data_IF_551673444140
#
_entry.id   IF_551673444140
#
_cell.length_a   1.000
_cell.length_b   1.000
_cell.length_c   1.000
_cell.angle_alpha   90.00
_cell.angle_beta   90.00
_cell.angle_gamma   90.00
#
_symmetry.space_group_name_H-M   'P 1'
#
loop_
_entity.id
_entity.type
_entity.pdbx_description
1 polymer ?
#
# COMPACT_ATOMS: atom_id res chain seq x y z
N UNK A 1 -11.78 -13.34 -10.67
CA UNK A 1 -10.14 -12.95 -11.05
C UNK A 1 -8.96 -13.46 -10.42
N UNK A 2 -8.02 -13.23 -10.51
CA UNK A 2 -6.87 -14.13 -10.30
C UNK A 2 -6.24 -13.75 -9.53
N UNK A 3 -6.07 -14.17 -8.16
CA UNK A 3 -4.99 -13.49 -6.93
C UNK A 3 -4.26 -14.21 -6.53
N UNK A 4 -2.92 -14.05 -5.99
CA UNK A 4 -2.07 -14.81 -5.50
C UNK A 4 -1.13 -14.00 -4.79
N UNK A 5 -1.04 -14.38 -3.57
CA UNK A 5 0.18 -14.03 -2.47
C UNK A 5 1.43 -14.14 -2.58
N UNK A 6 2.71 -13.18 -2.81
CA UNK A 6 3.70 -13.57 -2.66
C UNK A 6 4.22 -13.82 -0.91
N UNK A 7 3.49 -13.36 0.10
CA UNK A 7 3.51 -14.12 1.62
C UNK A 7 4.11 -15.49 1.89
N UNK A 8 3.13 -16.32 0.48
CA UNK A 8 3.20 -17.87 0.13
C UNK A 8 3.94 -18.50 -0.40
N UNK A 9 5.26 -18.66 0.23
CA UNK A 9 6.62 -18.93 0.50
C UNK A 9 6.25 -20.16 -0.63
N UNK A 10 5.76 -20.96 -1.06
CA UNK A 10 5.62 -21.59 -2.08
C UNK A 10 5.59 -20.60 -3.70
N UNK A 11 4.58 -20.07 -3.72
CA UNK A 11 4.61 -18.85 -4.69
C UNK A 11 5.76 -17.67 -4.71
N UNK A 12 6.34 -17.45 -3.63
CA UNK A 12 7.29 -16.74 -3.55
C UNK A 12 8.29 -17.63 -3.90
N UNK A 13 8.63 -18.45 -3.70
CA UNK A 13 9.56 -19.38 -4.33
C UNK A 13 9.69 -19.60 -6.34
N UNK A 14 8.75 -20.02 -6.37
CA UNK A 14 8.14 -20.42 -7.74
C UNK A 14 8.23 -18.88 -8.93
N UNK A 15 8.14 -17.74 -7.90
CA UNK A 15 7.95 -16.59 -8.94
C UNK A 15 9.35 -15.89 -8.93
N UNK A 16 10.29 -16.75 -7.79
CA UNK A 16 12.14 -16.10 -8.23
C UNK A 16 12.94 -17.15 -8.83
N UNK A 17 12.36 -18.51 -8.68
CA UNK A 17 12.83 -19.54 -9.54
C UNK A 17 12.87 -19.65 -10.81
N UNK A 18 11.48 -19.60 -11.27
CA UNK A 18 10.95 -19.42 -12.34
C UNK A 18 9.31 -18.75 -12.57
N UNK A 19 9.99 -17.69 -12.87
CA UNK A 19 9.26 -16.63 -13.24
C UNK A 19 7.79 -16.88 -14.36
N UNK A 20 8.40 -17.47 -15.49
CA UNK A 20 7.37 -18.11 -16.66
C UNK A 20 6.23 -19.19 -16.52
N UNK A 21 7.17 -20.03 -15.59
CA UNK A 21 5.91 -21.19 -15.23
C UNK A 21 4.97 -20.25 -13.79
N UNK A 22 5.40 -19.35 -13.14
CA UNK A 22 4.80 -18.52 -12.16
C UNK A 22 3.90 -17.77 -13.35
N UNK A 23 3.65 -17.28 -14.21
CA UNK A 23 2.54 -16.55 -15.17
C UNK A 23 2.18 -17.40 -15.66
N UNK A 24 2.71 -18.54 -16.56
CA UNK A 24 1.46 -19.55 -16.78
C UNK A 24 0.51 -19.70 -16.01
N UNK A 25 0.85 -20.32 -14.57
CA UNK A 25 0.06 -20.86 -13.67
C UNK A 25 -0.85 -19.71 -13.15
N UNK A 26 -0.55 -17.88 -13.56
CA UNK A 26 -1.53 -17.11 -13.07
C UNK A 26 -1.39 -16.25 -14.33
N UNK A 27 -2.49 -16.78 -15.01
CA UNK A 27 -2.56 -16.17 -16.06
C UNK A 27 -3.39 -14.63 -16.13
N UNK A 28 -3.06 -13.95 -16.95
CA UNK A 28 -4.17 -12.61 -17.13
C UNK A 28 -5.41 -12.14 -17.36
N UNK A 29 -6.27 -11.87 -16.84
CA UNK A 29 -5.93 -10.39 -15.82
C UNK A 29 -5.90 -11.22 -13.99
N UNK A 30 -4.71 -10.86 -13.29
CA UNK A 30 -4.47 -11.24 -12.25
C UNK A 30 -3.95 -9.98 -11.06
N UNK A 31 -4.10 -10.30 -10.11
CA UNK A 31 -3.61 -9.52 -8.95
C UNK A 31 -2.48 -10.67 -7.91
N UNK A 32 -0.87 -9.70 -8.09
CA UNK A 32 -0.06 -9.90 -7.33
C UNK A 32 0.61 -9.21 -6.32
N UNK A 33 0.08 -9.72 -5.54
CA UNK A 33 0.06 -9.17 -3.99
C UNK A 33 1.49 -9.67 -3.19
N UNK A 34 2.17 -8.41 -2.72
CA UNK A 34 3.68 -8.41 -2.24
C UNK A 34 4.46 -8.57 -3.14
N UNK A 35 4.45 -7.85 -4.29
CA UNK A 35 5.42 -7.53 -5.61
C UNK A 35 6.69 -7.70 -5.31
N UNK A 36 7.43 -7.22 -4.07
CA UNK A 36 8.75 -6.55 -3.31
C UNK A 36 9.61 -7.84 -3.00
N UNK A 37 8.86 -9.02 -2.66
CA UNK A 37 9.27 -10.24 -2.83
C UNK A 37 9.60 -11.01 -3.48
N UNK A 38 9.20 -10.48 -4.69
CA UNK A 38 9.84 -11.80 -6.63
C UNK A 38 9.97 -10.03 -7.41
N UNK A 39 10.59 -9.30 -6.97
CA UNK A 39 10.60 -8.61 -8.26
C UNK A 39 11.62 -8.90 -9.33
N UNK A 40 12.05 -10.05 -9.65
CA UNK A 40 12.44 -11.20 -10.83
C UNK A 40 11.05 -11.12 -11.54
N UNK A 41 10.06 -11.04 -11.01
CA UNK A 41 8.76 -10.97 -12.54
C UNK A 41 8.62 -10.26 -13.29
N UNK A 42 9.04 -8.70 -12.85
CA UNK A 42 8.93 -7.67 -13.14
C UNK A 42 9.59 -7.60 -14.94
N UNK A 43 10.76 -7.70 -14.99
CA UNK A 43 11.10 -8.60 -16.63
C UNK A 43 9.77 -9.40 -17.42
N UNK A 44 9.54 -10.12 -16.99
CA UNK A 44 8.74 -11.18 -17.91
C UNK A 44 7.53 -10.57 -18.00
N UNK A 45 6.86 -10.15 -16.73
CA UNK A 45 5.93 -9.07 -16.72
C UNK A 45 5.50 -7.94 -17.66
N UNK A 46 6.77 -7.50 -17.94
CA UNK A 46 7.14 -6.56 -18.92
C UNK A 46 6.74 -7.10 -20.55
N UNK A 47 7.71 -7.96 -20.99
CA UNK A 47 7.43 -8.87 -21.59
C UNK A 47 5.85 -9.00 -22.18
N UNK A 48 4.95 -9.76 -21.22
CA UNK A 48 4.08 -9.83 -21.95
C UNK A 48 2.77 -8.33 -22.14
N UNK A 49 3.20 -7.45 -21.22
CA UNK A 49 2.13 -6.40 -21.43
C UNK A 49 3.21 -5.88 -22.98
N UNK A 50 4.00 -6.20 -23.63
CA UNK A 50 4.96 -5.54 -24.93
C UNK A 50 4.09 -6.49 -26.09
N UNK A 51 3.72 -7.88 -25.56
CA UNK A 51 3.27 -8.72 -26.48
C UNK A 51 1.55 -8.36 -26.75
N UNK A 52 0.97 -8.50 -25.74
CA UNK A 52 -0.70 -8.42 -25.96
C UNK A 52 -1.09 -7.13 -25.86
N UNK A 53 -0.19 -6.06 -25.48
CA UNK A 53 -0.75 -4.72 -25.48
C UNK A 53 -2.30 -4.17 -24.62
N UNK A 54 -2.67 -5.29 -24.05
CA UNK A 54 -3.69 -4.77 -23.18
C UNK A 54 -3.59 -4.47 -21.66
N UNK A 55 -4.43 -3.20 -21.43
CA UNK A 55 -4.54 -2.63 -20.38
C UNK A 55 -5.16 -3.70 -19.34
N UNK A 56 -4.68 -3.58 -18.19
CA UNK A 56 -5.33 -4.09 -16.88
C UNK A 56 -5.11 -5.39 -16.77
N UNK A 57 -4.06 -6.28 -17.56
CA UNK A 57 -3.48 -7.76 -17.29
C UNK A 57 -3.15 -7.59 -15.92
N UNK A 58 -2.55 -6.98 -15.55
CA UNK A 58 -1.71 -7.23 -13.82
C UNK A 58 -1.73 -6.01 -13.00
N UNK A 59 -2.30 -6.46 -11.95
CA UNK A 59 -2.58 -5.48 -10.83
C UNK A 59 -1.08 -5.47 -9.71
N UNK A 60 -0.37 -5.09 -9.42
CA UNK A 60 0.38 -5.14 -8.84
C UNK A 60 0.55 -4.15 -7.42
N UNK A 61 0.07 -4.81 -5.75
CA UNK A 61 0.31 -4.38 -4.70
C UNK A 61 1.58 -4.80 -4.21
N UNK A 62 1.71 -3.60 -2.86
CA UNK A 62 3.27 -4.14 -2.32
C UNK A 62 3.29 -2.56 -1.03
N UNK A 63 3.86 -3.01 0.07
CA UNK A 63 3.93 -2.26 1.58
C UNK A 63 4.87 -1.23 1.03
N UNK A 64 6.38 -1.83 0.61
CA UNK A 64 7.46 -1.32 0.76
C UNK A 64 7.63 -0.32 -0.77
N UNK A 65 7.10 1.24 -0.67
CA UNK A 65 6.94 2.16 -2.06
C UNK A 65 8.29 2.04 -2.42
N UNK A 66 9.80 2.60 -1.05
CA UNK A 66 10.42 2.97 -2.44
C UNK A 66 11.52 2.02 -2.74
N UNK A 67 11.55 0.38 -2.25
CA UNK A 67 12.21 -0.40 -2.98
C UNK A 67 11.73 -0.66 -4.37
N UNK A 68 10.39 -0.97 -4.31
CA UNK A 68 9.14 -1.38 -4.87
C UNK A 68 9.22 -0.20 -6.40
N UNK A 69 9.09 0.69 -5.90
CA UNK A 69 9.22 2.20 -6.98
C UNK A 69 10.83 2.25 -8.08
N UNK A 70 11.64 1.93 -7.07
CA UNK A 70 12.80 1.60 -8.54
C UNK A 70 12.39 0.26 -9.06
N UNK A 71 12.77 -0.75 -8.40
CA UNK A 71 12.36 -1.81 -9.33
C UNK A 71 11.06 -1.73 -10.81
N UNK A 72 10.21 -1.09 -10.55
CA UNK A 72 8.79 -0.89 -10.62
C UNK A 72 9.30 0.49 -12.48
N UNK A 73 10.02 1.31 -12.11
CA UNK A 73 10.81 2.51 -12.40
C UNK A 73 11.29 2.40 -13.73
N UNK A 74 12.58 1.07 -13.01
CA UNK A 74 13.48 0.55 -14.03
C UNK A 74 13.01 -0.34 -15.22
N UNK A 75 11.77 -1.51 -14.57
CA UNK A 75 11.77 -2.21 -15.71
C UNK A 75 9.64 -2.17 -16.24
N UNK A 76 9.54 -1.26 -15.68
CA UNK A 76 7.99 -1.32 -16.48
C UNK A 76 7.55 0.55 -16.51
N UNK A 77 8.77 1.35 -16.68
CA UNK A 77 8.48 2.72 -17.61
C UNK A 77 7.41 2.45 -18.52
N UNK A 78 6.66 3.83 -18.21
CA UNK A 78 5.68 4.18 -19.78
C UNK A 78 4.30 2.68 -19.36
N UNK A 79 5.03 1.82 -18.96
CA UNK A 79 3.90 0.62 -19.08
C UNK A 79 2.88 0.34 -17.55
N UNK A 80 2.90 1.30 -16.28
CA UNK A 80 2.01 1.16 -15.15
C UNK A 80 2.14 2.32 -14.89
N UNK A 81 0.42 2.53 -14.73
CA UNK A 81 0.05 3.22 -13.55
C UNK A 81 0.22 3.22 -12.17
N UNK A 82 0.61 4.28 -11.53
CA UNK A 82 0.75 3.79 -10.09
C UNK A 82 -0.08 4.86 -9.44
N UNK A 83 -0.70 4.17 -8.30
CA UNK A 83 -2.01 4.57 -7.07
C UNK A 83 -1.24 4.53 -5.74
N UNK A 84 -1.17 5.56 -5.52
CA UNK A 84 -1.50 5.18 -3.86
C UNK A 84 -1.90 5.06 -3.11
N UNK A 85 -2.60 4.18 -2.05
CA UNK A 85 -3.50 3.93 -1.07
C UNK A 85 -3.05 4.84 0.18
N UNK A 86 -3.89 5.84 0.43
CA UNK A 86 -3.85 6.56 1.80
C UNK A 86 -4.17 5.92 2.65
N UNK A 87 -4.34 6.21 4.32
CA UNK A 87 -5.48 5.73 4.94
C UNK A 87 -6.81 6.50 4.76
N UNK A 88 -7.85 6.32 5.85
CA UNK A 88 -8.95 6.76 5.56
C UNK A 88 -9.49 8.34 6.02
N UNK A 89 -9.87 8.85 4.83
CA UNK A 89 -10.32 10.21 4.46
C UNK A 89 -11.62 10.25 5.98
N UNK A 90 -11.61 11.86 6.04
CA UNK A 90 -12.73 11.68 7.04
C UNK A 90 -14.10 11.32 6.72
N UNK A 91 -14.31 11.51 5.31
CA UNK A 91 -15.67 11.00 4.94
C UNK A 91 -15.92 9.34 4.94
N UNK A 92 -14.75 8.92 4.80
CA UNK A 92 -14.68 7.26 4.87
C UNK A 92 -14.64 7.00 6.48
N UNK A 93 -14.37 7.60 7.03
CA UNK A 93 -14.35 7.08 8.87
C UNK A 93 -15.70 7.91 9.15
N UNK A 94 -16.66 8.68 8.67
CA UNK A 94 -18.10 8.63 8.79
C UNK A 94 -19.06 7.89 8.61
N UNK A 95 -18.42 7.28 7.44
CA UNK A 95 -19.40 6.19 6.51
C UNK A 95 -20.18 6.96 5.29
N UNK A 96 -19.77 8.10 5.18
CA UNK A 96 -20.39 9.17 4.08
C UNK A 96 -20.19 8.45 2.61
N UNK A 97 -20.50 7.75 1.81
CA UNK A 97 -20.64 7.15 0.37
C UNK A 97 -19.89 8.41 -0.46
N UNK A 98 -18.91 7.73 -0.58
CA UNK A 98 -17.56 8.63 -1.26
C UNK A 98 -17.81 9.02 -2.67
N UNK A 99 -18.52 9.90 -2.72
CA UNK A 99 -18.86 10.34 -4.70
C UNK A 99 -17.32 10.76 -4.92
N UNK A 100 -16.36 10.60 -5.87
CA UNK A 100 -15.06 11.16 -6.11
C UNK A 100 -15.53 12.64 -5.90
N UNK A 101 -13.72 13.27 -5.55
CA UNK A 101 -14.22 14.47 -5.26
C UNK A 101 -13.99 15.25 -6.35
N UNK A 102 -15.08 15.68 -7.09
CA UNK A 102 -14.81 16.55 -8.77
C UNK A 102 -15.10 18.23 -7.94
N UNK A 103 -13.81 19.08 -8.44
CA UNK A 103 -13.92 20.07 -8.32
C UNK A 103 -14.93 21.06 -9.18
N UNK A 104 -16.08 20.57 -8.76
CA UNK A 104 -17.07 21.39 -9.35
C UNK A 104 -17.50 22.17 -8.03
N UNK A 105 -18.48 23.43 -8.44
CA UNK A 105 -18.94 24.28 -7.67
C UNK A 105 -19.82 23.88 -6.07
N UNK A 106 -20.46 22.98 -6.40
CA UNK A 106 -21.22 22.85 -5.21
C UNK A 106 -20.49 21.46 -4.47
N UNK A 107 -20.09 21.86 -3.24
CA UNK A 107 -19.64 21.29 -1.63
C UNK A 107 -20.93 20.50 -1.74
N UNK A 108 -21.33 19.01 -1.74
CA UNK A 108 -22.36 18.58 -0.71
C UNK A 108 -21.81 18.50 0.66
N UNK A 109 -22.67 19.36 1.18
CA UNK A 109 -23.58 19.75 2.87
C UNK A 109 -22.16 19.72 3.97
N UNK A 110 -22.04 20.72 4.60
CA UNK A 110 -20.78 21.25 5.08
C UNK A 110 -20.53 19.68 6.27
N UNK A 111 -19.79 19.29 6.18
CA UNK A 111 -19.38 18.27 7.71
C UNK A 111 -19.77 18.91 8.89
N UNK A 112 -20.44 17.99 9.49
CA UNK A 112 -20.52 18.62 11.18
C UNK A 112 -18.96 18.71 11.15
N UNK A 113 -19.34 20.20 12.31
CA UNK A 113 -18.44 21.29 12.79
C UNK A 113 -17.83 20.83 13.84
N UNK A 114 -16.66 19.84 13.89
CA UNK A 114 -16.21 19.16 15.25
C UNK A 114 -15.69 20.89 16.02
N UNK A 115 -15.95 20.68 17.19
CA UNK A 115 -15.28 21.26 18.62
C UNK A 115 -13.73 21.27 18.29
N UNK A 116 -12.86 21.90 19.10
CA UNK A 116 -11.73 22.05 19.24
C UNK A 116 -11.22 19.99 19.49
N UNK A 117 -11.79 19.97 20.92
CA UNK A 117 -11.63 19.01 21.59
C UNK A 117 -11.87 17.24 20.30
N UNK A 118 -13.12 17.62 19.76
CA UNK A 118 -13.19 16.64 18.72
C UNK A 118 -12.15 16.61 17.23
N UNK A 119 -11.83 17.84 16.73
CA UNK A 119 -10.67 17.99 15.81
C UNK A 119 -9.70 17.13 16.40
N UNK A 120 -8.98 17.24 18.11
CA UNK A 120 -7.74 16.92 18.66
C UNK A 120 -7.75 15.35 18.61
N UNK A 121 -9.52 15.13 18.96
CA UNK A 121 -9.37 13.71 19.27
C UNK A 121 -9.83 12.53 17.60
N UNK A 122 -9.79 13.43 17.09
CA UNK A 122 -9.96 12.99 15.34
C UNK A 122 -7.99 12.65 14.43
N UNK A 123 -7.53 13.80 15.20
CA UNK A 123 -5.64 13.88 14.57
C UNK A 123 -5.26 12.77 15.34
N UNK A 124 -5.50 12.56 16.76
CA UNK A 124 -5.07 11.67 17.79
C UNK A 124 -5.29 10.48 16.91
N UNK A 125 -6.76 10.12 16.79
CA UNK A 125 -6.91 8.77 16.40
C UNK A 125 -6.88 8.16 14.61
N UNK A 126 -6.08 9.70 14.13
CA UNK A 126 -5.64 8.83 12.96
C UNK A 126 -6.65 8.17 12.23
N UNK A 127 -6.37 7.55 10.89
CA UNK A 127 -6.49 7.42 9.73
C UNK A 127 -7.32 5.22 9.01
N UNK A 128 -6.21 4.94 10.25
CA UNK A 128 -5.47 3.78 10.19
C UNK A 128 -7.20 2.45 10.22
N UNK A 129 -7.69 1.97 9.20
CA UNK A 129 -9.26 1.46 8.89
C UNK A 129 -8.81 0.36 9.72
N UNK A 130 -7.68 -0.60 10.93
CA UNK A 130 -8.12 -1.25 11.99
C UNK A 130 -8.28 -0.50 12.99
N UNK A 131 -8.16 0.53 13.09
CA UNK A 131 -8.71 1.81 14.92
C UNK A 131 -10.23 2.61 14.12
N UNK A 132 -10.63 2.43 13.06
CA UNK A 132 -11.78 2.69 12.69
C UNK A 132 -13.12 1.95 12.50
N UNK A 133 -12.44 0.49 12.78
CA UNK A 133 -13.63 -0.72 12.95
C UNK A 133 -13.31 -1.44 14.62
N UNK A 134 -12.59 -0.77 15.23
CA UNK A 134 -12.47 -1.64 16.47
C UNK A 134 -12.48 0.23 17.10
N UNK A 135 -13.36 0.76 17.69
CA UNK A 135 -13.25 1.72 18.44
C UNK A 135 -12.68 1.32 20.07
N UNK A 136 -13.05 0.35 20.34
CA UNK A 136 -12.32 -0.18 22.09
C UNK A 136 -10.80 -0.37 21.50
N UNK A 137 -10.23 -0.32 20.64
CA UNK A 137 -8.67 -0.97 20.44
C UNK A 137 -8.26 0.44 21.43
N UNK A 138 -7.09 -0.17 21.75
CA UNK A 138 -6.29 0.63 22.20
C UNK A 138 -4.89 1.22 21.66
N UNK A 139 -5.50 2.57 21.37
CA UNK A 139 -4.32 3.44 20.52
C UNK A 139 -3.31 3.61 20.80
N UNK A 140 -2.60 3.97 21.65
CA UNK A 140 -1.31 3.45 22.52
C UNK A 140 -0.43 2.44 22.08
N UNK A 141 -1.17 1.16 22.51
CA UNK A 141 -0.97 -0.04 22.13
C UNK A 141 -0.86 -0.21 20.68
N UNK A 142 -1.63 0.39 19.92
CA UNK A 142 -1.61 -0.30 18.44
C UNK A 142 -0.55 0.61 17.89
N UNK A 143 -0.56 1.94 17.86
CA UNK A 143 0.66 2.63 17.41
C UNK A 143 2.24 2.82 17.84
N UNK A 144 2.11 1.79 19.31
CA UNK A 144 3.49 1.46 19.45
C UNK A 144 4.00 0.79 19.16
N UNK A 145 3.28 -0.54 19.04
CA UNK A 145 3.04 -1.94 18.52
C UNK A 145 4.01 -1.44 16.65
N UNK A 146 2.95 -0.49 15.77
CA UNK A 146 3.02 0.08 14.66
C UNK A 146 4.24 0.42 14.57
N UNK A 147 4.94 1.18 15.57
CA UNK A 147 6.14 1.87 15.30
C UNK A 147 7.18 0.96 15.16
N UNK A 148 7.26 0.33 16.58
CA UNK A 148 8.37 -0.91 16.57
C UNK A 148 8.40 -2.14 15.82
N UNK A 149 7.34 -2.64 15.01
CA UNK A 149 7.44 -3.14 13.77
C UNK A 149 7.37 -3.03 12.32
N UNK A 150 6.95 -1.99 12.35
CA UNK A 150 6.57 -1.54 11.04
C UNK A 150 7.51 -0.27 10.56
N UNK A 151 8.12 0.43 11.38
CA UNK A 151 8.79 1.37 10.85
C UNK A 151 10.68 0.87 11.57
N UNK A 152 10.65 -0.20 12.56
CA UNK A 152 11.80 -0.87 12.67
C UNK A 152 12.73 -1.32 11.16
N UNK A 153 11.38 -2.10 10.55
CA UNK A 153 11.86 -2.90 9.64
C UNK A 153 11.83 -2.17 8.36
N UNK A 154 11.26 -0.93 7.83
CA UNK A 154 11.13 0.07 6.83
C UNK A 154 12.52 1.10 6.72
N UNK A 155 12.62 1.23 8.20
CA UNK A 155 13.92 2.51 8.85
C UNK A 155 15.48 1.55 8.30
N UNK A 156 15.50 0.05 8.46
CA UNK A 156 16.42 -0.27 8.41
C UNK A 156 17.06 -1.05 6.67
N UNK A 157 15.78 -0.93 6.39
CA UNK A 157 15.51 -1.21 4.31
C UNK A 157 16.64 -0.13 3.78
N UNK A 158 16.08 1.01 4.43
CA UNK A 158 16.68 2.49 4.19
C UNK A 158 18.25 2.94 4.06
N UNK A 159 18.47 2.09 5.25
CA UNK A 159 20.33 1.86 5.06
C UNK A 159 20.48 3.22 5.61
N UNK A 160 20.17 4.30 5.94
CA UNK A 160 20.46 5.96 6.11
C UNK A 160 20.90 6.27 7.14
N UNK A 161 19.43 5.92 8.18
CA UNK A 161 19.22 5.98 9.66
C UNK A 161 20.60 5.59 10.47
N UNK A 162 21.52 6.77 10.77
CA UNK A 162 22.44 5.91 11.71
C UNK A 162 22.65 5.83 13.09
N UNK A 163 21.50 6.59 13.28
CA UNK A 163 21.17 6.56 15.19
C UNK A 163 19.43 6.52 14.88
N UNK A 164 19.14 4.83 15.47
CA UNK A 164 17.46 4.19 15.51
C UNK A 164 16.78 5.11 16.46
N UNK A 165 17.70 5.21 17.60
CA UNK A 165 17.23 5.85 19.16
C UNK A 165 16.98 7.27 18.83
N UNK A 166 17.32 8.23 18.19
CA UNK A 166 16.91 9.53 17.81
C UNK A 166 15.84 9.59 16.62
N UNK A 167 16.14 8.70 15.75
CA UNK A 167 14.95 8.81 15.22
C UNK A 167 13.86 8.33 15.75
N UNK A 168 13.24 7.17 17.02
CA UNK A 168 12.48 6.89 17.60
C UNK A 168 11.90 8.01 18.67
N UNK A 169 13.06 9.28 19.19
CA UNK A 169 12.66 10.52 19.83
C UNK A 169 11.76 11.17 19.13
N UNK A 170 12.22 11.44 17.91
CA UNK A 170 11.58 12.39 16.87
C UNK A 170 10.23 12.08 16.56
N UNK A 171 10.17 10.41 16.65
CA UNK A 171 8.01 9.87 16.38
C UNK A 171 7.63 9.78 17.39
N UNK A 172 7.84 10.39 19.05
CA UNK A 172 7.27 10.40 19.95
C UNK A 172 7.06 11.69 20.14
#
# INVERSE_FOLDING_TARGET
RNYVSLDIPRDRNLAKEDPELFLERHKPPVLIDEIQYAPELLPFIKVLIDKEQKPGMFWLTGSQQFQMMRNVTESLAGRVGIFEMLGLSNRELEHRNAEPFLPINDFPDAPEKLDLQGLYRRIWQGSFPKLADDPEMDHDLFYGSYINTYLERDVRILGQIGDLQRFFRFLR
#
